data_IF_921652988261
#
_entry.id   IF_921652988261
#
_cell.length_a   1.000
_cell.length_b   1.000
_cell.length_c   1.000
_cell.angle_alpha   90.00
_cell.angle_beta   90.00
_cell.angle_gamma   90.00
#
_symmetry.space_group_name_H-M   'P 1'
#
loop_
_entity.id
_entity.type
_entity.pdbx_description
1 polymer ?
#
# COMPACT_ATOMS: atom_id res chain seq x y z
N UNK A 1 -6.36 -1.69 -14.40
CA UNK A 1 -6.44 -1.42 -13.31
C UNK A 1 -5.54 -0.25 -12.71
N UNK A 2 -6.40 0.32 -10.86
CA UNK A 2 -6.07 1.64 -10.43
C UNK A 2 -4.63 1.27 -10.15
N UNK A 3 -3.80 2.92 -9.97
CA UNK A 3 -2.49 3.34 -10.05
C UNK A 3 -1.82 3.10 -8.69
N UNK A 4 -2.62 2.31 -7.54
CA UNK A 4 -2.35 2.36 -6.15
C UNK A 4 -2.23 3.79 -5.51
N UNK A 5 -2.44 4.85 -6.33
CA UNK A 5 -2.26 6.27 -6.28
C UNK A 5 -3.41 6.98 -4.87
N UNK A 6 -4.05 6.07 -4.78
CA UNK A 6 -5.38 6.34 -3.74
C UNK A 6 -6.48 7.17 -3.94
N UNK A 7 -6.28 7.13 -5.61
CA UNK A 7 -7.40 8.20 -6.80
C UNK A 7 -7.99 6.85 -7.53
N UNK A 8 -9.62 6.96 -7.42
CA UNK A 8 -10.56 5.90 -8.01
C UNK A 8 -11.08 6.74 -9.05
N UNK A 9 -10.27 6.04 -10.31
CA UNK A 9 -10.36 6.18 -11.25
C UNK A 9 -10.86 5.20 -12.78
N UNK A 10 -12.21 5.90 -13.02
CA UNK A 10 -12.80 4.78 -14.22
C UNK A 10 -12.13 4.40 -14.98
N UNK A 11 -12.04 3.06 -15.54
CA UNK A 11 -11.59 2.46 -16.40
C UNK A 11 -12.65 1.96 -17.71
N UNK A 12 -12.67 2.42 -18.84
CA UNK A 12 -13.48 1.83 -20.08
C UNK A 12 -12.41 1.49 -21.20
N UNK A 13 -12.67 0.23 -21.59
CA UNK A 13 -11.96 0.19 -22.99
C UNK A 13 -12.57 -1.06 -23.95
N UNK A 14 -11.90 -0.99 -24.81
CA UNK A 14 -12.42 -2.00 -25.83
C UNK A 14 -11.79 -2.83 -26.63
N UNK A 15 -12.26 -4.51 -26.13
CA UNK A 15 -11.43 -5.57 -26.89
C UNK A 15 -11.60 -5.42 -28.07
N UNK A 16 -10.95 -5.50 -29.31
CA UNK A 16 -11.63 -6.09 -30.95
C UNK A 16 -11.59 -7.70 -31.25
N UNK A 17 -13.15 -8.01 -31.33
CA UNK A 17 -12.90 -9.81 -31.26
C UNK A 17 -13.45 -10.24 -32.69
N UNK A 18 -12.79 -11.07 -33.05
CA UNK A 18 -12.94 -12.03 -34.47
C UNK A 18 -13.56 -13.30 -34.44
N UNK A 19 -14.74 -13.49 -35.12
CA UNK A 19 -15.63 -14.76 -35.33
C UNK A 19 -14.87 -16.03 -34.00
N UNK A 20 -13.49 -16.11 -34.47
CA UNK A 20 -12.19 -17.49 -33.55
C UNK A 20 -12.59 -17.22 -32.31
N UNK A 21 -12.26 -15.82 -31.87
CA UNK A 21 -11.91 -15.21 -30.76
C UNK A 21 -13.22 -15.21 -29.79
N UNK A 22 -14.59 -15.06 -30.02
CA UNK A 22 -15.84 -15.21 -29.34
C UNK A 22 -16.36 -16.05 -28.52
N UNK A 23 -16.11 -16.87 -28.86
CA UNK A 23 -16.46 -19.01 -27.99
C UNK A 23 -15.34 -18.60 -27.22
N UNK A 24 -14.11 -18.51 -27.07
CA UNK A 24 -13.26 -18.05 -25.82
C UNK A 24 -13.53 -17.05 -24.90
N UNK A 25 -13.95 -15.90 -25.25
CA UNK A 25 -14.93 -15.09 -24.48
C UNK A 25 -16.04 -15.21 -24.12
N UNK A 26 -17.25 -15.91 -24.45
CA UNK A 26 -18.40 -16.62 -23.94
C UNK A 26 -17.83 -17.51 -22.91
N UNK A 27 -16.98 -18.32 -23.37
CA UNK A 27 -16.82 -19.66 -21.70
C UNK A 27 -16.28 -18.66 -20.78
N UNK A 28 -15.70 -17.81 -21.15
CA UNK A 28 -14.62 -16.73 -20.10
C UNK A 28 -15.98 -15.88 -19.13
N UNK A 29 -16.55 -14.85 -19.91
CA UNK A 29 -17.95 -14.69 -19.40
C UNK A 29 -18.72 -15.02 -18.65
N UNK A 30 -19.33 -16.28 -18.87
CA UNK A 30 -20.50 -17.21 -19.38
C UNK A 30 -20.60 -18.54 -18.09
N UNK A 31 -18.66 -17.90 -17.68
CA UNK A 31 -18.39 -19.16 -16.92
C UNK A 31 -18.52 -20.18 -17.36
N UNK A 32 -18.25 -21.05 -18.37
CA UNK A 32 -18.82 -21.93 -19.10
C UNK A 32 -17.64 -22.98 -18.78
N UNK A 33 -16.38 -23.17 -18.65
CA UNK A 33 -15.13 -23.77 -18.85
C UNK A 33 -15.10 -24.79 -17.14
N UNK A 34 -14.87 -26.15 -17.14
CA UNK A 34 -14.19 -26.79 -16.33
C UNK A 34 -13.02 -25.98 -15.41
N UNK A 35 -12.58 -25.12 -15.99
CA UNK A 35 -10.86 -24.20 -15.16
C UNK A 35 -10.66 -23.62 -15.99
N UNK A 36 -10.24 -22.14 -15.18
CA UNK A 36 -9.46 -20.77 -15.71
C UNK A 36 -8.24 -20.99 -15.25
N UNK A 37 -7.46 -19.93 -15.95
CA UNK A 37 -5.90 -19.83 -16.52
C UNK A 37 -6.17 -18.85 -14.72
N UNK A 38 -7.45 -18.42 -14.99
CA UNK A 38 -7.29 -16.97 -13.63
C UNK A 38 -8.03 -17.52 -12.41
N UNK A 39 -6.42 -17.79 -11.37
CA UNK A 39 -6.42 -18.88 -10.39
C UNK A 39 -7.06 -17.79 -9.17
N UNK A 40 -7.03 -16.15 -9.26
CA UNK A 40 -8.30 -15.60 -8.80
C UNK A 40 -9.91 -15.77 -8.50
N UNK A 41 -10.76 -16.57 -9.80
CA UNK A 41 -11.76 -17.06 -10.20
C UNK A 41 -12.15 -18.22 -8.95
N UNK A 42 -13.47 -17.61 -7.93
CA UNK A 42 -13.78 -18.32 -7.07
C UNK A 42 -14.95 -18.98 -7.36
N UNK A 43 -15.12 -20.50 -7.81
CA UNK A 43 -16.47 -20.77 -8.61
C UNK A 43 -17.40 -21.03 -7.44
N UNK A 44 -16.98 -20.98 -6.32
CA UNK A 44 -18.36 -20.88 -4.83
C UNK A 44 -19.25 -19.16 -5.65
N UNK A 45 -18.56 -18.54 -6.10
CA UNK A 45 -19.08 -16.86 -6.09
C UNK A 45 -19.43 -16.75 -7.45
N UNK A 46 -19.18 -17.55 -8.11
CA UNK A 46 -20.29 -17.46 -9.55
C UNK A 46 -20.96 -17.06 -9.86
N UNK A 47 -22.46 -17.67 -8.73
CA UNK A 47 -24.02 -17.13 -8.50
C UNK A 47 -24.12 -15.38 -8.44
N UNK A 48 -22.72 -14.76 -7.77
CA UNK A 48 -23.12 -13.40 -7.46
C UNK A 48 -22.48 -12.94 -8.30
N UNK A 49 -22.47 -13.55 -9.99
CA UNK A 49 -22.29 -12.50 -10.70
C UNK A 49 -23.29 -12.33 -11.29
N UNK A 50 -23.37 -11.13 -12.06
CA UNK A 50 -24.80 -10.14 -12.37
C UNK A 50 -24.85 -10.03 -13.53
N UNK A 51 -25.91 -10.66 -14.30
CA UNK A 51 -26.13 -9.88 -15.58
C UNK A 51 -27.30 -9.59 -16.15
N UNK A 52 -26.91 -8.04 -16.60
CA UNK A 52 -27.64 -7.04 -16.99
C UNK A 52 -28.24 -7.48 -18.16
N UNK A 53 -27.45 -7.82 -18.97
CA UNK A 53 -27.99 -8.98 -20.12
C UNK A 53 -28.05 -10.39 -20.13
N UNK A 54 -28.61 -11.14 -19.97
CA UNK A 54 -28.41 -12.36 -20.23
C UNK A 54 -27.90 -12.83 -21.19
N UNK A 55 -27.37 -13.70 -21.94
CA UNK A 55 -27.51 -14.27 -23.87
C UNK A 55 -28.41 -15.28 -23.73
N UNK A 56 -29.03 -14.63 -24.91
CA UNK A 56 -30.23 -15.66 -25.36
C UNK A 56 -30.18 -17.09 -25.98
N UNK A 57 -28.75 -17.01 -26.41
CA UNK A 57 -28.55 -18.13 -26.92
C UNK A 57 -26.71 -18.17 -27.23
N UNK A 58 -26.12 -18.76 -27.69
CA UNK A 58 -24.50 -18.57 -27.97
C UNK A 58 -24.22 -17.36 -28.65
N UNK A 59 -23.19 -16.87 -28.36
CA UNK A 59 -23.00 -15.36 -28.86
C UNK A 59 -22.88 -15.30 -30.43
N UNK A 60 -22.18 -16.79 -31.19
CA UNK A 60 -22.41 -16.90 -32.35
C UNK A 60 -23.64 -17.17 -33.01
N UNK A 61 -24.66 -17.58 -32.30
CA UNK A 61 -26.11 -17.95 -32.64
C UNK A 61 -26.58 -16.74 -32.96
N UNK A 62 -26.53 -15.94 -31.62
CA UNK A 62 -27.50 -14.68 -31.84
C UNK A 62 -26.66 -13.63 -32.73
N UNK A 63 -25.59 -13.83 -33.17
CA UNK A 63 -25.58 -13.14 -34.57
C UNK A 63 -25.89 -13.35 -35.75
N UNK A 64 -25.65 -14.61 -35.73
CA UNK A 64 -26.34 -15.42 -37.23
C UNK A 64 -27.77 -15.09 -37.15
N UNK A 65 -28.52 -15.11 -36.16
CA UNK A 65 -30.19 -14.84 -35.87
C UNK A 65 -30.06 -13.24 -36.48
N UNK A 66 -29.49 -12.10 -35.48
CA UNK A 66 -29.40 -11.01 -35.89
C UNK A 66 -29.22 -10.93 -37.67
N UNK A 67 -28.34 -11.59 -37.94
CA UNK A 67 -28.14 -11.50 -39.66
C UNK A 67 -29.08 -12.06 -40.29
N UNK A 68 -29.64 -13.17 -40.40
CA UNK A 68 -30.85 -13.41 -40.47
C UNK A 68 -32.30 -12.94 -40.49
N UNK A 69 -32.23 -12.24 -39.11
CA UNK A 69 -33.36 -11.01 -39.73
C UNK A 69 -33.46 -9.79 -40.22
N UNK A 70 -32.15 -9.61 -40.14
CA UNK A 70 -31.94 -8.51 -41.01
C UNK A 70 -32.04 -7.39 -39.89
N UNK A 71 -31.50 -7.53 -38.67
CA UNK A 71 -31.46 -6.23 -37.87
C UNK A 71 -29.89 -5.52 -38.07
N UNK A 72 -29.05 -6.70 -38.66
CA UNK A 72 -27.79 -6.59 -39.02
C UNK A 72 -27.74 -7.18 -39.81
N UNK A 73 -26.12 -6.37 -41.02
CA UNK A 73 -26.35 -6.39 -42.22
C UNK A 73 -24.46 -6.80 -42.40
N UNK A 74 -23.96 -8.01 -42.53
CA UNK A 74 -22.74 -7.88 -42.57
C UNK A 74 -22.23 -7.70 -44.17
N UNK A 75 -22.93 -7.22 -45.37
CA UNK A 75 -22.64 -6.98 -46.38
C UNK A 75 -21.50 -6.53 -46.65
N UNK A 76 -20.38 -7.22 -47.39
CA UNK A 76 -19.05 -6.30 -47.46
C UNK A 76 -17.95 -6.64 -46.57
N UNK A 77 -17.93 -7.25 -45.35
CA UNK A 77 -17.27 -7.45 -44.50
C UNK A 77 -16.61 -9.07 -44.80
N UNK A 78 -15.33 -8.62 -44.63
CA UNK A 78 -14.40 -10.03 -44.75
C UNK A 78 -14.38 -11.30 -43.43
N UNK A 79 -14.06 -12.16 -44.02
CA UNK A 79 -14.06 -13.44 -43.34
C UNK A 79 -13.58 -13.56 -41.94
N UNK A 80 -11.76 -12.58 -41.71
CA UNK A 80 -11.38 -12.12 -40.48
C UNK A 80 -11.23 -10.90 -40.02
N UNK A 81 -12.38 -10.06 -40.50
CA UNK A 81 -13.13 -8.72 -39.73
C UNK A 81 -13.41 -9.11 -38.24
N UNK A 82 -13.40 -7.84 -37.76
CA UNK A 82 -13.95 -7.61 -36.15
C UNK A 82 -15.27 -7.60 -36.14
N UNK A 83 -15.83 -8.79 -35.95
CA UNK A 83 -17.91 -8.62 -36.35
C UNK A 83 -18.03 -8.11 -34.84
N UNK A 84 -17.51 -8.45 -33.37
CA UNK A 84 -17.64 -8.82 -32.15
C UNK A 84 -16.93 -7.60 -31.33
N UNK A 85 -17.32 -6.37 -30.68
CA UNK A 85 -16.67 -5.44 -29.28
C UNK A 85 -16.78 -6.16 -27.94
N UNK A 86 -16.17 -6.08 -27.22
CA UNK A 86 -16.35 -6.18 -25.96
C UNK A 86 -15.85 -5.09 -25.13
N UNK A 87 -16.45 -4.42 -24.37
CA UNK A 87 -16.05 -3.46 -23.85
C UNK A 87 -15.90 -3.54 -22.31
N UNK A 88 -14.79 -3.10 -21.22
CA UNK A 88 -14.83 -3.95 -19.91
C UNK A 88 -14.87 -2.51 -19.15
N UNK A 89 -15.74 -2.50 -18.43
CA UNK A 89 -15.78 -0.93 -17.10
C UNK A 89 -15.32 -1.56 -16.13
N UNK A 90 -14.09 -0.59 -15.33
CA UNK A 90 -13.64 -1.48 -14.73
C UNK A 90 -13.17 0.12 -13.42
N UNK A 91 -13.02 -0.27 -12.45
CA UNK A 91 -12.46 0.71 -10.87
C UNK A 91 -12.05 -0.16 -10.07
N UNK A 92 -11.21 0.52 -9.40
CA UNK A 92 -10.26 0.14 -8.34
C UNK A 92 -11.20 -1.20 -7.29
N UNK A 93 -10.98 -1.97 -6.26
CA UNK A 93 -11.45 -2.28 -5.80
C UNK A 93 -11.45 -1.84 -4.57
N UNK A 94 -10.67 -1.06 -3.82
CA UNK A 94 -10.98 -0.16 -2.77
C UNK A 94 -12.10 0.63 -3.32
N UNK A 95 -12.33 1.59 -4.07
CA UNK A 95 -13.60 2.59 -4.36
C UNK A 95 -15.17 1.40 -3.95
N UNK A 96 -15.58 0.40 -4.49
CA UNK A 96 -16.43 -0.23 -4.44
C UNK A 96 -16.30 -0.80 -2.73
N UNK A 97 -15.16 -1.44 -1.98
CA UNK A 97 -14.98 -2.02 -1.06
C UNK A 97 -15.04 -0.60 0.20
N UNK A 98 -14.84 0.73 0.01
CA UNK A 98 -15.18 1.68 1.02
C UNK A 98 -16.77 2.40 0.50
N UNK A 99 -17.41 1.89 -0.53
CA UNK A 99 -19.20 2.39 -0.58
C UNK A 99 -20.01 1.36 -0.20
N UNK A 100 -19.28 0.09 0.41
CA UNK A 100 -20.36 -0.91 0.49
C UNK A 100 -20.19 -1.78 -0.17
N UNK A 101 -19.28 -2.21 -0.72
CA UNK A 101 -19.14 -3.45 -1.73
C UNK A 101 -19.55 -3.60 -2.74
N UNK A 102 -20.23 -4.81 -2.42
CA UNK A 102 -21.05 -5.49 -3.50
C UNK A 102 -22.14 -5.18 -4.32
N UNK A 103 -23.13 -4.48 -3.14
CA UNK A 103 -24.90 -3.88 -3.35
C UNK A 103 -24.01 -2.56 -4.25
N UNK A 104 -23.25 -1.87 -3.60
CA UNK A 104 -22.69 -0.54 -4.31
C UNK A 104 -22.49 -0.89 -5.61
N UNK A 105 -21.55 -2.09 -5.94
CA UNK A 105 -20.72 -2.46 -6.93
C UNK A 105 -22.36 -2.64 -8.21
N UNK A 106 -23.14 -3.46 -7.90
CA UNK A 106 -24.46 -3.61 -8.74
C UNK A 106 -24.87 -2.24 -9.34
N UNK A 107 -24.99 -1.18 -8.35
CA UNK A 107 -25.74 0.13 -8.32
C UNK A 107 -24.96 0.57 -9.64
N UNK A 108 -23.90 1.17 -9.47
CA UNK A 108 -22.18 1.31 -10.03
C UNK A 108 -22.93 0.99 -11.72
N UNK A 109 -22.56 -0.53 -11.64
CA UNK A 109 -23.12 -1.36 -13.10
C UNK A 109 -23.79 -1.28 -13.57
N UNK A 110 -25.32 -1.24 -12.68
CA UNK A 110 -26.45 -0.81 -13.50
C UNK A 110 -26.15 0.70 -14.63
N UNK A 111 -25.55 1.71 -14.29
CA UNK A 111 -25.43 2.82 -14.85
C UNK A 111 -24.41 2.89 -15.51
N UNK A 112 -23.12 2.06 -15.26
CA UNK A 112 -22.64 1.90 -16.47
C UNK A 112 -23.13 0.86 -17.59
N UNK A 113 -24.32 0.08 -17.38
CA UNK A 113 -24.79 -0.25 -18.16
C UNK A 113 -25.45 0.21 -19.44
N UNK A 114 -26.11 0.82 -19.03
CA UNK A 114 -26.95 2.21 -19.13
C UNK A 114 -26.27 2.87 -20.08
N UNK A 115 -24.75 3.33 -19.80
CA UNK A 115 -23.62 3.67 -20.35
C UNK A 115 -22.94 3.03 -21.82
N UNK A 116 -23.15 1.75 -21.60
CA UNK A 116 -22.73 0.92 -22.58
C UNK A 116 -24.14 1.02 -23.89
N UNK A 117 -25.29 1.13 -23.85
CA UNK A 117 -26.32 0.81 -24.37
C UNK A 117 -26.42 2.08 -25.33
N UNK A 118 -25.94 3.32 -24.82
CA UNK A 118 -25.69 4.93 -25.33
C UNK A 118 -24.48 4.52 -26.39
N UNK A 119 -23.67 4.18 -25.66
CA UNK A 119 -22.15 4.08 -26.69
C UNK A 119 -22.09 3.06 -27.80
N UNK A 120 -22.85 1.72 -27.74
CA UNK A 120 -23.19 0.75 -28.51
C UNK A 120 -24.35 1.37 -29.71
N UNK A 121 -25.34 2.15 -29.27
CA UNK A 121 -26.18 2.82 -29.99
C UNK A 121 -27.46 2.31 -30.09
N UNK A 122 -27.52 0.96 -28.76
CA UNK A 122 -28.80 0.14 -28.80
C UNK A 122 -28.41 -0.59 -27.94
N UNK A 123 -29.57 -1.56 -26.97
CA UNK A 123 -29.33 -2.68 -26.38
C UNK A 123 -29.41 -4.35 -27.27
N UNK A 124 -30.21 -3.77 -28.26
CA UNK A 124 -30.32 -5.03 -29.39
C UNK A 124 -28.90 -5.64 -29.86
N UNK A 125 -28.16 -4.78 -29.93
CA UNK A 125 -26.68 -5.10 -30.52
C UNK A 125 -26.17 -5.11 -29.60
N UNK A 126 -26.29 -5.12 -28.21
CA UNK A 126 -25.43 -5.97 -27.03
C UNK A 126 -25.95 -6.83 -27.26
N UNK A 127 -25.10 -8.46 -26.97
CA UNK A 127 -25.24 -9.60 -26.41
C UNK A 127 -25.64 -10.48 -25.25
N UNK A 128 -24.56 -10.03 -24.70
CA UNK A 128 -24.24 -10.06 -23.03
C UNK A 128 -23.42 -8.52 -22.39
N UNK A 129 -24.22 -8.86 -21.20
CA UNK A 129 -23.31 -7.78 -19.98
C UNK A 129 -23.41 -8.54 -18.53
N UNK A 130 -22.58 -8.62 -18.20
CA UNK A 130 -22.35 -9.45 -16.80
C UNK A 130 -21.02 -9.05 -16.17
N UNK A 131 -21.06 -8.49 -15.12
CA UNK A 131 -20.39 -8.14 -13.94
C UNK A 131 -20.45 -9.20 -13.16
N UNK A 132 -18.65 -9.35 -13.06
CA UNK A 132 -17.93 -10.42 -12.83
C UNK A 132 -17.56 -10.39 -11.26
N UNK A 133 -18.15 -10.80 -10.21
CA UNK A 133 -17.94 -10.72 -8.22
C UNK A 133 -17.62 -11.65 -8.11
N UNK A 134 -16.88 -12.79 -9.13
CA UNK A 134 -16.04 -13.94 -8.41
C UNK A 134 -14.43 -13.92 -8.55
N UNK A 135 -14.18 -12.86 -8.82
CA UNK A 135 -12.38 -12.70 -8.80
C UNK A 135 -12.26 -12.23 -7.86
N UNK A 136 -10.85 -13.04 -6.84
CA UNK A 136 -10.46 -12.30 -5.80
C UNK A 136 -9.13 -11.09 -6.32
N UNK A 137 -9.67 -10.40 -4.78
CA UNK A 137 -7.94 -9.30 -5.19
C UNK A 137 -7.29 -9.67 -4.51
N UNK A 138 -6.29 -10.56 -4.41
CA UNK A 138 -5.10 -11.39 -3.40
C UNK A 138 -4.27 -10.17 -2.89
N UNK A 139 -4.21 -9.24 -3.81
CA UNK A 139 -3.27 -8.22 -3.32
C UNK A 139 -3.77 -7.26 -1.74
N UNK A 140 -4.95 -6.74 -2.22
CA UNK A 140 -5.97 -6.10 -1.32
C UNK A 140 -6.20 -7.25 -0.34
N UNK A 141 -6.57 -8.35 -0.36
CA UNK A 141 -7.26 -9.39 0.94
C UNK A 141 -5.69 -9.73 1.44
N UNK A 142 -5.06 -9.66 0.97
CA UNK A 142 -3.52 -10.01 2.00
C UNK A 142 -3.33 -9.14 2.72
N UNK A 143 -3.16 -7.68 2.14
CA UNK A 143 -3.38 -6.66 3.07
C UNK A 143 -4.08 -6.37 4.32
N UNK A 144 -5.45 -6.82 3.93
CA UNK A 144 -6.32 -6.47 4.86
C UNK A 144 -6.76 -7.21 5.76
N UNK A 145 -6.20 -8.79 5.48
CA UNK A 145 -6.76 -10.01 6.17
C UNK A 145 -7.78 -10.97 6.16
N UNK A 146 -8.91 -10.42 5.04
CA UNK A 146 -9.68 -10.44 4.99
C UNK A 146 -9.80 -10.72 2.90
N UNK A 147 -11.10 -11.48 2.70
CA UNK A 147 -11.21 -11.56 1.27
C UNK A 147 -12.04 -10.31 0.69
N UNK A 148 -11.46 -9.97 0.08
CA UNK A 148 -11.53 -8.71 -1.12
C UNK A 148 -11.94 -9.39 -2.53
N UNK A 149 -12.80 -8.78 -3.38
CA UNK A 149 -13.36 -9.05 -4.54
C UNK A 149 -13.46 -8.60 -5.30
N UNK A 150 -12.80 -8.59 -6.83
CA UNK A 150 -12.66 -6.98 -7.26
C UNK A 150 -13.88 -7.55 -8.45
N UNK A 151 -15.04 -6.37 -8.61
CA UNK A 151 -15.59 -6.16 -9.64
C UNK A 151 -15.53 -5.21 -10.84
N UNK A 152 -16.26 -6.27 -11.94
CA UNK A 152 -15.61 -5.16 -13.23
C UNK A 152 -16.90 -5.94 -13.57
N UNK A 153 -17.31 -5.32 -15.18
CA UNK A 153 -18.27 -5.40 -16.52
C UNK A 153 -18.09 -5.62 -17.32
N UNK A 154 -18.23 -6.53 -17.82
CA UNK A 154 -17.87 -6.93 -19.43
C UNK A 154 -19.47 -6.97 -20.23
N UNK A 155 -19.24 -5.74 -21.57
CA UNK A 155 -20.12 -5.98 -22.31
C UNK A 155 -19.66 -6.45 -23.97
N UNK A 156 -19.73 -7.64 -24.08
CA UNK A 156 -20.33 -7.81 -25.55
C UNK A 156 -21.08 -7.44 -26.50
N UNK A 157 -20.90 -6.64 -27.77
CA UNK A 157 -21.60 -6.00 -28.56
C UNK A 157 -21.31 -6.18 -29.77
N UNK A 158 -22.01 -6.01 -30.99
CA UNK A 158 -22.08 -6.21 -32.47
C UNK A 158 -21.94 -4.67 -32.73
N UNK A 159 -20.37 -4.21 -33.18
CA UNK A 159 -20.18 -2.93 -33.39
C UNK A 159 -21.00 -2.66 -35.11
N UNK A 160 -22.47 -1.95 -34.96
CA UNK A 160 -22.87 -1.48 -36.02
C UNK A 160 -22.77 0.62 -36.12
N UNK A 161 -23.16 0.62 -37.42
CA UNK A 161 -23.05 1.98 -37.98
C UNK A 161 -24.11 2.04 -39.59
N UNK A 162 -24.97 2.92 -39.27
CA UNK A 162 -26.05 2.96 -40.07
C UNK A 162 -25.40 3.37 -41.42
N UNK A 163 -25.46 2.87 -42.44
CA UNK A 163 -25.44 3.45 -44.07
C UNK A 163 -26.26 3.33 -44.81
N UNK A 164 -26.68 4.27 -45.54
CA UNK A 164 -27.17 4.25 -46.54
C UNK A 164 -26.64 4.02 -47.98
N UNK A 165 -27.22 2.70 -48.37
CA UNK A 165 -26.97 2.23 -49.56
C UNK A 165 -27.29 3.14 -50.66
N UNK A 166 -26.58 3.58 -52.28
CA UNK A 166 -27.37 4.43 -52.83
C UNK A 166 -27.66 3.69 -54.12
N UNK A 167 -28.41 4.25 -55.37
CA UNK A 167 -28.52 3.97 -56.62
C UNK A 167 -26.68 3.77 -56.87
N UNK A 168 -26.73 2.48 -57.98
CA UNK A 168 -25.62 3.11 -58.14
C UNK A 168 -25.27 3.36 -59.97
N UNK A 169 -24.39 3.96 -60.40
CA UNK A 169 -24.47 3.99 -62.11
C UNK A 169 -24.90 3.10 -62.63
N UNK A 170 -25.43 2.15 -62.57
CA UNK A 170 -25.68 0.79 -63.25
C UNK A 170 -27.35 0.89 -63.03
N UNK A 171 -27.69 1.99 -62.74
CA UNK A 171 -29.39 1.67 -61.85
C UNK A 171 -30.07 2.01 -63.51
N UNK A 172 -30.87 1.71 -64.34
CA UNK A 172 -31.96 1.86 -65.28
C UNK A 172 -32.06 3.27 -65.59
N UNK A 173 -33.27 3.10 -64.09
CA UNK A 173 -33.96 4.31 -63.81
C UNK A 173 -32.60 5.93 -63.71
N UNK A 174 -32.18 6.56 -64.78
CA UNK A 174 -31.20 7.59 -64.33
C UNK A 174 -31.48 8.66 -63.01
N UNK A 175 -32.89 8.98 -62.86
CA UNK A 175 -33.59 9.48 -61.62
C UNK A 175 -33.21 9.21 -60.44
N UNK A 176 -33.30 7.91 -60.31
CA UNK A 176 -32.67 7.58 -58.91
C UNK A 176 -31.13 7.13 -58.65
N UNK A 177 -29.93 7.57 -59.62
CA UNK A 177 -29.37 7.58 -59.10
C UNK A 177 -28.26 8.07 -58.31
N UNK A 178 -27.56 7.57 -57.55
CA UNK A 178 -26.85 8.73 -56.22
C UNK A 178 -28.01 9.03 -55.20
N UNK A 179 -29.28 8.87 -55.56
CA UNK A 179 -30.48 8.93 -54.43
C UNK A 179 -30.07 7.78 -53.21
N UNK A 180 -30.94 7.69 -51.92
CA UNK A 180 -30.97 6.67 -51.44
C UNK A 180 -31.62 5.15 -51.31
N UNK A 181 -30.85 3.76 -51.53
CA UNK A 181 -32.14 2.94 -52.32
C UNK A 181 -32.11 1.70 -51.00
N UNK A 182 -31.45 2.16 -50.01
CA UNK A 182 -31.85 1.66 -48.80
C UNK A 182 -30.89 2.04 -47.41
N UNK A 183 -31.26 2.36 -46.20
CA UNK A 183 -30.53 2.02 -45.06
C UNK A 183 -30.19 0.72 -44.02
N UNK A 184 -28.59 0.64 -44.00
CA UNK A 184 -28.74 -0.33 -43.38
C UNK A 184 -27.39 -0.67 -42.15
N UNK A 185 -27.78 -1.29 -41.63
CA UNK A 185 -27.10 -1.22 -39.75
C UNK A 185 -25.97 -2.06 -40.23
N UNK A 186 -25.05 -1.59 -40.68
CA UNK A 186 -23.63 -2.19 -41.51
C UNK A 186 -22.90 -2.92 -39.77
N UNK A 187 -22.53 -3.99 -39.84
CA UNK A 187 -21.13 -4.40 -38.68
C UNK A 187 -19.98 -3.64 -39.66
N UNK A 188 -19.22 -2.87 -38.69
CA UNK A 188 -17.99 -2.23 -38.79
C UNK A 188 -17.36 -1.63 -37.98
N UNK A 189 -16.49 -2.56 -36.79
CA UNK A 189 -15.29 -2.10 -35.87
C UNK A 189 -14.71 -0.90 -36.59
N UNK A 190 -14.34 -0.62 -37.66
CA UNK A 190 -13.28 0.86 -37.85
C UNK A 190 -14.13 1.86 -37.83
N UNK A 191 -15.53 1.98 -38.41
CA UNK A 191 -16.29 2.96 -38.85
C UNK A 191 -17.07 3.01 -37.44
N UNK A 192 -17.34 2.68 -36.49
CA UNK A 192 -17.51 2.62 -34.99
C UNK A 192 -17.08 3.65 -33.85
N UNK A 193 -15.61 3.23 -34.52
CA UNK A 193 -14.77 3.50 -33.32
C UNK A 193 -13.89 4.74 -34.20
N UNK A 194 -14.70 5.44 -35.28
CA UNK A 194 -13.53 6.22 -36.03
C UNK A 194 -13.25 7.98 -34.95
N UNK A 195 -12.31 8.23 -35.31
CA UNK A 195 -11.93 9.30 -34.42
C UNK A 195 -12.64 11.07 -34.91
N UNK A 196 -12.89 11.21 -33.73
CA UNK A 196 -13.75 12.71 -34.03
C UNK A 196 -12.83 13.81 -33.68
N UNK A 197 -13.06 14.97 -34.93
CA UNK A 197 -12.87 15.90 -34.74
C UNK A 197 -12.14 16.83 -32.89
N UNK A 198 -11.09 17.14 -33.02
CA UNK A 198 -11.16 18.09 -31.68
C UNK A 198 -12.02 19.55 -31.74
N UNK A 199 -12.78 20.02 -31.01
CA UNK A 199 -13.68 21.18 -31.75
C UNK A 199 -13.21 22.50 -30.63
N UNK A 200 -12.85 23.20 -30.98
CA UNK A 200 -12.48 24.49 -30.25
C UNK A 200 -13.25 25.11 -29.24
N UNK A 201 -13.36 25.82 -27.80
CA UNK A 201 -14.64 25.65 -27.09
C UNK A 201 -14.89 27.27 -27.15
N UNK A 202 -14.31 28.13 -27.81
CA UNK A 202 -14.55 29.39 -28.01
C UNK A 202 -15.71 29.50 -29.61
N UNK A 203 -15.26 28.66 -30.45
CA UNK A 203 -15.52 29.39 -32.12
C UNK A 203 -16.32 27.97 -32.69
N UNK A 204 -16.44 26.74 -31.74
CA UNK A 204 -16.84 25.36 -31.68
C UNK A 204 -16.34 24.71 -33.38
N UNK A 205 -15.53 25.79 -34.19
CA UNK A 205 -14.34 24.88 -35.23
C UNK A 205 -13.77 23.98 -35.03
N UNK A 206 -13.51 23.43 -35.75
CA UNK A 206 -12.45 21.73 -35.31
C UNK A 206 -11.03 22.45 -35.68
N UNK A 207 -10.29 22.29 -34.11
CA UNK A 207 -8.84 23.20 -34.18
C UNK A 207 -8.24 22.04 -35.52
N UNK A 208 -7.29 23.29 -35.95
CA UNK A 208 -6.42 22.48 -36.58
C UNK A 208 -5.01 22.80 -36.69
N UNK A 209 -4.10 21.70 -37.63
CA UNK A 209 -2.88 21.49 -37.07
C UNK A 209 -2.27 22.63 -37.78
N UNK A 210 -1.08 23.21 -37.75
CA UNK A 210 -0.30 23.82 -38.71
C UNK A 210 -0.45 23.76 -40.15
N UNK A 211 -1.00 22.46 -40.60
CA UNK A 211 -0.67 22.23 -41.87
C UNK A 211 -2.60 22.37 -42.52
N UNK A 212 -3.34 22.46 -41.77
CA UNK A 212 -4.73 22.67 -42.01
C UNK A 212 -5.53 21.76 -41.36
N UNK A 213 -4.88 20.35 -41.33
CA UNK A 213 -5.70 19.27 -41.12
C UNK A 213 -6.41 19.46 -40.10
N UNK A 214 -7.53 18.72 -39.58
CA UNK A 214 -7.90 18.73 -38.12
C UNK A 214 -7.47 17.84 -37.20
N UNK A 215 -7.31 18.24 -35.99
CA UNK A 215 -6.63 17.85 -34.80
C UNK A 215 -7.51 16.66 -34.39
N UNK A 216 -7.34 15.00 -34.65
CA UNK A 216 -8.55 14.18 -34.23
C UNK A 216 -8.54 13.62 -32.79
N UNK A 217 -9.33 13.89 -31.82
CA UNK A 217 -9.69 13.28 -30.73
C UNK A 217 -9.87 11.42 -30.87
N UNK A 218 -8.86 10.73 -30.56
CA UNK A 218 -8.63 8.76 -30.48
C UNK A 218 -10.03 8.62 -29.87
N UNK A 219 -10.13 7.52 -30.67
CA UNK A 219 -11.78 7.43 -30.82
C UNK A 219 -12.06 6.34 -28.92
N UNK A 220 -10.84 5.68 -28.77
CA UNK A 220 -10.80 5.13 -27.19
C UNK A 220 -10.62 6.64 -26.20
N UNK A 221 -10.49 8.03 -26.41
CA UNK A 221 -10.26 8.59 -25.39
C UNK A 221 -12.04 9.31 -25.12
N UNK A 222 -12.41 9.21 -26.68
CA UNK A 222 -13.86 9.85 -26.57
C UNK A 222 -14.77 8.89 -25.97
N UNK A 223 -14.50 7.22 -25.84
CA UNK A 223 -15.20 6.16 -25.33
C UNK A 223 -14.86 6.67 -23.55
N UNK A 224 -13.92 6.56 -23.19
CA UNK A 224 -13.65 7.03 -21.94
C UNK A 224 -13.79 8.04 -20.85
N UNK A 225 -13.94 9.57 -22.25
CA UNK A 225 -14.91 10.68 -21.49
C UNK A 225 -16.05 10.03 -21.67
N UNK A 226 -16.58 9.45 -22.38
CA UNK A 226 -18.33 9.68 -22.38
C UNK A 226 -18.77 8.81 -20.85
N UNK A 227 -17.83 7.64 -21.18
CA UNK A 227 -17.99 6.88 -20.15
C UNK A 227 -18.30 7.52 -18.74
N UNK A 228 -17.21 8.66 -18.33
CA UNK A 228 -16.70 9.22 -17.13
C UNK A 228 -17.75 10.41 -17.19
N UNK A 229 -17.99 10.72 -17.97
CA UNK A 229 -19.53 12.11 -17.90
C UNK A 229 -20.79 11.56 -17.80
N UNK A 230 -20.71 10.01 -18.25
CA UNK A 230 -22.54 9.63 -17.65
C UNK A 230 -22.21 9.11 -16.11
N UNK A 231 -21.31 8.44 -15.65
CA UNK A 231 -20.91 8.02 -14.37
C UNK A 231 -21.35 9.79 -13.03
N UNK A 232 -20.53 10.28 -13.82
CA UNK A 232 -20.41 11.89 -13.23
C UNK A 232 -21.79 12.11 -12.74
N UNK A 233 -22.57 12.46 -14.17
CA UNK A 233 -24.32 12.49 -14.03
C UNK A 233 -24.84 11.85 -13.68
N UNK A 234 -24.74 10.60 -13.33
CA UNK A 234 -25.08 9.60 -12.38
C UNK A 234 -25.07 9.97 -11.12
N UNK A 235 -24.49 10.36 -10.76
CA UNK A 235 -23.97 10.60 -9.43
C UNK A 235 -22.92 10.19 -8.51
N UNK A 236 -22.02 9.96 -9.72
CA UNK A 236 -21.01 9.23 -8.92
C UNK A 236 -19.67 10.36 -9.31
N UNK A 237 -19.77 11.57 -8.27
CA UNK A 237 -18.54 12.28 -8.37
C UNK A 237 -17.24 12.46 -8.11
N UNK A 238 -17.13 11.58 -7.06
CA UNK A 238 -15.73 10.85 -6.24
C UNK A 238 -14.95 10.04 -7.06
N UNK A 239 -15.08 9.37 -8.19
CA UNK A 239 -14.52 9.04 -8.91
C UNK A 239 -13.49 10.25 -10.38
N UNK A 240 -12.82 9.69 -10.61
CA UNK A 240 -11.86 10.73 -11.51
C UNK A 240 -12.17 9.41 -12.99
N UNK A 241 -11.53 10.39 -14.15
CA UNK A 241 -11.37 10.43 -15.23
C UNK A 241 -9.75 9.78 -15.29
N UNK A 242 -9.46 8.50 -15.85
CA UNK A 242 -8.16 8.38 -16.11
C UNK A 242 -6.91 9.24 -17.04
N UNK A 243 -6.02 9.26 -16.93
CA UNK A 243 -5.10 10.23 -17.35
C UNK A 243 -5.30 10.38 -19.21
N UNK A 244 -5.32 11.65 -19.62
CA UNK A 244 -5.23 11.80 -21.15
C UNK A 244 -3.54 11.57 -21.31
N UNK A 245 -3.79 11.06 -22.33
CA UNK A 245 -2.81 11.18 -23.25
C UNK A 245 -1.38 10.60 -22.23
N UNK A 246 -1.86 9.60 -21.47
CA UNK A 246 -0.90 8.32 -20.67
C UNK A 246 -0.66 7.90 -22.07
N UNK A 247 0.56 7.21 -21.53
CA UNK A 247 1.90 6.47 -22.30
C UNK A 247 1.97 5.23 -21.66
N UNK A 248 1.24 4.63 -20.96
CA UNK A 248 1.13 3.21 -20.43
C UNK A 248 0.20 2.37 -21.48
N UNK A 249 1.48 1.18 -21.38
CA UNK A 249 0.97 -0.07 -22.18
C UNK A 249 0.20 -0.43 -21.83
N UNK A 250 -1.06 -1.20 -22.52
CA UNK A 250 -1.90 -2.53 -21.74
C UNK A 250 -1.47 -3.92 -21.73
N UNK A 251 -1.12 -3.96 -20.62
CA UNK A 251 -0.67 -5.45 -20.24
C UNK A 251 -2.04 -6.29 -19.75
N UNK A 252 -1.42 -7.50 -20.56
CA UNK A 252 -2.34 -8.87 -19.89
C UNK A 252 -2.58 -9.29 -18.67
N UNK A 253 -3.85 -9.76 -17.98
CA UNK A 253 -3.66 -9.87 -16.63
C UNK A 253 -2.48 -10.55 -15.89
N UNK A 254 -1.72 -11.61 -16.50
CA UNK A 254 -0.81 -12.18 -16.49
C UNK A 254 0.39 -11.63 -16.42
N UNK A 255 0.75 -10.68 -17.52
CA UNK A 255 1.70 -9.73 -17.57
C UNK A 255 1.51 -8.70 -16.54
N UNK A 256 0.75 -7.82 -15.91
CA UNK A 256 0.51 -7.31 -14.94
C UNK A 256 0.97 -8.13 -13.74
N UNK A 257 0.23 -9.12 -13.25
CA UNK A 257 0.50 -9.94 -11.90
C UNK A 257 1.97 -10.17 -11.73
N UNK A 258 2.47 -11.13 -13.45
CA UNK A 258 3.88 -10.83 -13.15
C UNK A 258 4.90 -9.28 -12.78
N UNK A 259 4.60 -9.07 -13.45
CA UNK A 259 5.22 -7.68 -12.56
C UNK A 259 5.00 -7.25 -11.52
N UNK A 260 4.11 -6.99 -10.54
CA UNK A 260 3.42 -6.77 -9.07
C UNK A 260 4.07 -7.41 -8.53
N UNK A 261 4.20 -9.03 -8.34
CA UNK A 261 5.12 -10.02 -7.83
C UNK A 261 6.93 -9.75 -7.98
N UNK A 262 7.16 -9.31 -8.64
CA UNK A 262 8.24 -8.85 -9.41
C UNK A 262 8.77 -7.59 -8.43
N UNK A 263 7.88 -6.61 -8.53
CA UNK A 263 8.21 -5.43 -7.58
C UNK A 263 7.80 -5.82 -6.06
N UNK A 264 6.94 -6.98 -5.57
CA UNK A 264 6.70 -7.73 -4.19
C UNK A 264 8.28 -8.11 -3.98
N UNK A 265 8.93 -9.05 -4.61
CA UNK A 265 9.91 -9.77 -4.74
C UNK A 265 11.17 -8.50 -4.36
N UNK A 266 11.04 -7.39 -4.92
CA UNK A 266 12.36 -6.90 -5.09
C UNK A 266 12.22 -5.94 -3.74
N UNK A 267 10.57 -5.37 -3.08
CA UNK A 267 10.97 -5.06 -2.25
C UNK A 267 11.32 -5.91 -0.94
N UNK A 268 10.95 -7.05 -0.83
CA UNK A 268 10.93 -8.46 0.31
C UNK A 268 12.63 -8.09 0.49
N UNK A 269 13.34 -8.40 -0.85
CA UNK A 269 14.35 -8.55 -1.06
C UNK A 269 15.61 -7.03 -0.44
N UNK A 270 15.02 -6.19 -0.76
CA UNK A 270 15.32 -4.94 0.10
C UNK A 270 15.01 -5.10 1.56
N UNK A 271 14.24 -5.40 2.12
CA UNK A 271 14.10 -5.43 3.63
C UNK A 271 14.65 -6.51 3.90
N UNK A 272 14.73 -7.57 3.22
CA UNK A 272 15.87 -8.54 3.55
C UNK A 272 16.84 -8.73 4.12
N UNK A 273 17.76 -7.56 3.27
CA UNK A 273 19.09 -6.87 3.00
C UNK A 273 19.13 -5.84 4.62
N UNK A 274 18.24 -5.06 4.82
CA UNK A 274 18.33 -4.01 5.62
C UNK A 274 18.24 -4.94 6.98
N UNK A 275 17.16 -5.40 7.24
CA UNK A 275 17.22 -6.88 8.76
C UNK A 275 18.99 -7.39 8.63
N UNK A 276 19.49 -8.19 7.70
CA UNK A 276 20.48 -8.57 7.72
C UNK A 276 21.38 -7.98 8.01
N UNK A 277 21.97 -6.32 7.29
CA UNK A 277 22.59 -5.32 8.18
C UNK A 277 22.66 -4.92 9.92
N UNK A 278 21.22 -4.88 9.71
CA UNK A 278 20.69 -4.91 11.35
C UNK A 278 21.27 -6.05 12.38
N UNK A 279 21.01 -6.85 11.55
CA UNK A 279 21.62 -8.18 12.59
C UNK A 279 22.77 -8.15 12.56
N UNK A 280 23.78 -8.35 11.30
CA UNK A 280 25.20 -8.11 11.38
C UNK A 280 26.02 -7.14 12.46
N UNK A 281 25.24 -5.61 12.47
CA UNK A 281 25.25 -5.21 13.18
C UNK A 281 25.30 -5.23 14.94
N UNK A 282 23.91 -5.88 15.59
CA UNK A 282 23.60 -6.11 16.73
C UNK A 282 25.05 -7.48 17.15
N UNK A 283 24.77 -8.25 15.90
CA UNK A 283 26.03 -9.12 16.33
C UNK A 283 27.60 -8.50 16.37
N UNK A 284 28.08 -7.90 15.90
CA UNK A 284 29.44 -7.49 16.28
C UNK A 284 29.43 -6.75 17.51
N UNK A 285 28.07 -5.71 17.67
CA UNK A 285 28.00 -5.21 19.33
C UNK A 285 27.87 -6.45 20.18
N UNK A 286 27.29 -7.51 20.22
CA UNK A 286 27.33 -9.05 21.19
C UNK A 286 28.73 -9.13 21.55
N UNK A 287 29.30 -9.16 20.16
CA UNK A 287 31.23 -9.89 20.29
C UNK A 287 31.47 -8.73 20.96
N UNK A 288 31.74 -7.77 20.93
CA UNK A 288 32.30 -6.55 21.62
C UNK A 288 31.73 -6.35 23.04
N UNK A 289 30.79 -6.72 23.64
CA UNK A 289 30.10 -6.60 24.82
C UNK A 289 30.73 -8.07 25.59
N UNK A 290 30.63 -9.41 24.47
CA UNK A 290 31.74 -10.15 24.98
C UNK A 290 32.75 -10.23 25.30
N UNK A 291 33.67 -9.80 24.84
CA UNK A 291 34.96 -9.34 24.81
C UNK A 291 35.18 -8.61 25.98
N UNK A 292 33.87 -7.31 26.71
CA UNK A 292 34.40 -6.73 27.06
C UNK A 292 34.15 -7.21 28.77
N UNK A 293 33.01 -8.33 28.58
CA UNK A 293 32.71 -9.31 29.41
C UNK A 293 33.84 -10.49 30.55
N UNK A 294 34.49 -10.86 29.34
CA UNK A 294 35.73 -11.48 29.22
C UNK A 294 37.09 -10.96 29.81
N UNK A 295 37.21 -9.83 29.31
CA UNK A 295 38.12 -8.97 30.08
C UNK A 295 37.92 -8.41 31.71
N UNK A 296 36.76 -8.39 31.98
CA UNK A 296 36.57 -8.15 33.19
C UNK A 296 36.13 -8.98 34.15
N UNK A 297 36.21 -10.17 33.69
CA UNK A 297 36.45 -11.35 34.37
C UNK A 297 37.73 -11.84 34.56
N UNK A 298 38.87 -11.84 33.59
CA UNK A 298 40.01 -11.99 33.81
C UNK A 298 40.89 -11.13 34.35
N UNK A 299 39.87 -9.67 34.70
CA UNK A 299 40.84 -9.00 35.58
C UNK A 299 40.25 -9.20 36.83
N UNK A 300 39.04 -10.11 37.12
CA UNK A 300 38.90 -10.52 38.50
C UNK A 300 39.69 -11.51 38.90
N UNK A 301 39.66 -12.50 37.77
CA UNK A 301 40.75 -13.80 38.01
C UNK A 301 41.75 -13.71 38.43
N UNK A 302 42.81 -12.17 37.93
CA UNK A 302 44.54 -11.71 38.67
C UNK A 302 44.45 -11.12 39.88
N UNK A 303 42.73 -10.91 40.51
CA UNK A 303 42.87 -9.84 41.82
C UNK A 303 42.66 -11.06 42.61
N UNK A 304 41.72 -12.29 42.53
CA UNK A 304 42.24 -13.12 43.52
C UNK A 304 43.35 -13.59 44.14
N UNK A 305 44.35 -14.23 43.30
CA UNK A 305 44.99 -14.67 44.04
C UNK A 305 46.45 -13.64 45.05
N UNK A 306 45.90 -12.32 44.45
CA UNK A 306 46.30 -10.92 45.76
C UNK A 306 45.47 -11.23 46.97
N UNK A 307 44.27 -11.25 46.43
CA UNK A 307 43.66 -11.38 47.98
C UNK A 307 44.44 -12.65 48.92
N UNK A 308 44.24 -14.12 48.38
CA UNK A 308 44.63 -14.59 49.13
C UNK A 308 46.10 -14.62 49.60
N UNK A 309 47.36 -13.95 48.86
CA UNK A 309 48.22 -13.45 49.38
C UNK A 309 48.33 -12.58 50.46
N UNK A 310 47.10 -11.54 50.60
CA UNK A 310 47.13 -10.53 51.39
C UNK A 310 46.73 -11.79 52.75
N UNK A 311 45.74 -12.84 52.90
CA UNK A 311 45.31 -13.54 54.06
C UNK A 311 46.36 -14.56 54.72
N UNK A 312 47.37 -14.91 53.67
CA UNK A 312 48.45 -15.54 54.41
C UNK A 312 49.81 -14.47 54.92
N UNK A 313 49.89 -13.39 54.64
CA UNK A 313 50.30 -11.96 55.06
C UNK A 313 49.42 -11.80 56.61
N UNK A 314 48.26 -11.22 56.18
CA UNK A 314 47.38 -11.25 57.69
C UNK A 314 47.66 -12.36 58.69
N UNK A 315 47.94 -13.59 58.13
CA UNK A 315 48.20 -14.59 59.41
C UNK A 315 49.25 -14.75 59.65
N UNK A 316 50.25 -14.05 59.19
CA UNK A 316 51.79 -14.42 59.51
C UNK A 316 51.96 -13.25 60.41
N UNK A 317 51.29 -12.03 60.35
CA UNK A 317 51.37 -10.73 61.39
C UNK A 317 50.57 -11.23 62.32
N UNK A 318 49.42 -12.06 62.89
CA UNK A 318 48.34 -11.64 63.66
C UNK A 318 48.85 -13.34 64.59
N UNK A 319 50.38 -13.69 64.44
CA UNK A 319 50.39 -14.32 65.33
C UNK A 319 51.59 -13.94 66.48
N UNK A 320 51.34 -14.30 67.52
CA UNK A 320 52.07 -13.52 69.19
C UNK A 320 53.58 -13.03 68.68
N UNK A 321 53.44 -11.56 69.61
CA UNK A 321 54.49 -10.72 69.84
C UNK A 321 55.70 -11.41 69.75
N UNK A 322 55.62 -12.17 70.62
CA UNK A 322 57.16 -13.02 71.07
C UNK A 322 57.47 -13.64 70.03
N UNK A 323 57.12 -14.25 69.00
CA UNK A 323 57.68 -15.35 67.81
C UNK A 323 58.03 -14.27 66.28
N UNK A 324 57.67 -12.58 66.55
CA UNK A 324 57.83 -12.01 65.10
C UNK A 324 58.85 -11.07 65.72
N UNK A 325 59.24 -11.53 67.02
CA UNK A 325 60.70 -10.13 67.25
C UNK A 325 61.99 -11.40 67.29
N UNK A 326 62.82 -10.87 66.48
CA UNK A 326 64.26 -11.81 66.42
C UNK A 326 64.93 -11.76 67.85
N UNK A 327 65.51 -12.98 68.06
CA UNK A 327 66.02 -12.88 69.47
C UNK A 327 67.20 -11.85 69.30
N UNK A 328 67.35 -11.69 70.90
CA UNK A 328 68.61 -10.61 71.32
C UNK A 328 69.89 -11.31 71.14
N UNK A 329 70.94 -10.96 70.44
CA UNK A 329 72.49 -11.74 70.66
C UNK A 329 72.93 -11.46 72.31
N UNK A 330 73.80 -12.56 72.59
CA UNK A 330 74.35 -12.73 73.94
C UNK A 330 74.85 -11.08 73.72
N UNK A 331 74.91 -10.53 74.89
CA UNK A 331 75.82 -9.46 75.09
C UNK A 331 75.10 -7.92 74.43
N UNK A 332 74.14 -7.98 73.61
CA UNK A 332 73.63 -6.98 72.74
C UNK A 332 72.15 -6.17 73.57
N UNK A 333 73.09 -4.59 73.55
CA UNK A 333 72.52 -3.74 74.09
C UNK A 333 71.23 -3.66 73.96
N UNK A 334 70.13 -2.99 74.95
CA UNK A 334 68.40 -2.85 74.79
C UNK A 334 68.45 -1.63 73.12
N UNK A 335 69.08 -0.80 73.82
CA UNK A 335 69.46 0.00 72.73
C UNK A 335 69.84 -0.38 71.33
N UNK A 336 70.94 -1.10 71.33
CA UNK A 336 71.13 -1.80 69.86
C UNK A 336 70.25 -2.68 69.45
N UNK A 337 69.58 -3.75 70.25
CA UNK A 337 68.74 -4.27 69.62
C UNK A 337 67.19 -3.27 69.18
N UNK A 338 66.68 -1.95 69.63
CA UNK A 338 65.74 -1.46 69.55
C UNK A 338 65.87 -0.66 67.97
N UNK A 339 67.24 -0.25 67.72
CA UNK A 339 67.51 0.19 66.71
C UNK A 339 67.70 -0.04 65.81
N UNK A 340 68.54 -1.52 65.67
CA UNK A 340 68.85 -2.78 65.14
C UNK A 340 68.30 -3.55 64.19
N UNK A 341 67.28 -3.96 65.01
CA UNK A 341 66.04 -5.39 64.48
C UNK A 341 64.50 -4.85 64.75
N UNK A 342 64.28 -3.86 65.80
CA UNK A 342 62.76 -3.75 66.19
C UNK A 342 61.86 -3.06 65.38
N UNK A 343 62.75 -1.62 65.32
CA UNK A 343 62.27 -0.04 64.58
C UNK A 343 62.89 -0.23 63.06
N UNK A 344 63.82 -1.10 62.42
CA UNK A 344 63.24 -1.17 60.90
C UNK A 344 62.11 -2.66 60.46
N UNK A 345 62.01 -3.64 61.43
CA UNK A 345 60.94 -4.54 61.15
C UNK A 345 59.69 -3.45 61.57
N UNK A 346 59.27 -2.75 62.41
CA UNK A 346 58.07 -1.77 62.45
C UNK A 346 58.18 -0.81 61.61
N UNK A 347 59.33 0.10 60.91
CA UNK A 347 59.22 0.80 59.45
C UNK A 347 58.32 -0.31 58.40
N UNK A 348 59.10 -1.48 58.47
CA UNK A 348 58.15 -2.28 57.29
C UNK A 348 57.29 -2.53 57.65
N UNK A 349 56.35 -3.23 58.45
CA UNK A 349 55.04 -3.59 59.27
C UNK A 349 54.24 -2.06 58.90
N UNK A 350 54.68 -0.89 58.86
CA UNK A 350 54.08 0.60 59.12
C UNK A 350 54.14 0.62 57.27
N UNK A 351 54.84 0.35 56.94
CA UNK A 351 54.91 0.93 55.36
C UNK A 351 54.46 -0.38 54.59
N UNK A 352 54.19 -1.28 55.08
CA UNK A 352 52.92 -2.71 54.36
C UNK A 352 51.26 -2.28 54.62
N UNK A 353 51.58 -2.00 55.95
CA UNK A 353 50.22 -1.43 56.36
C UNK A 353 49.66 -0.23 55.96
N UNK A 354 50.66 0.91 55.47
CA UNK A 354 49.94 1.76 54.62
C UNK A 354 50.16 1.72 53.20
N UNK A 355 50.66 0.77 52.77
CA UNK A 355 49.72 0.46 50.88
C UNK A 355 49.10 -0.19 51.27
N UNK A 356 48.33 -1.47 51.80
CA UNK A 356 47.94 -2.32 52.13
C UNK A 356 46.30 -1.00 52.47
N UNK A 357 46.41 -0.10 53.04
CA UNK A 357 44.86 0.93 53.81
C UNK A 357 45.20 1.46 52.61
N UNK A 358 46.18 2.33 51.52
CA UNK A 358 45.75 2.68 50.14
C UNK A 358 45.32 2.06 49.34
N UNK A 359 45.61 0.60 49.04
CA UNK A 359 45.10 0.05 47.87
C UNK A 359 43.20 -0.77 48.07
N UNK A 360 43.21 -0.59 49.54
CA UNK A 360 42.03 -0.86 50.08
C UNK A 360 40.98 0.29 49.98
N UNK A 361 41.89 1.40 49.95
CA UNK A 361 40.63 2.79 49.69
C UNK A 361 40.72 3.37 48.12
N UNK A 362 41.67 2.82 47.58
CA UNK A 362 41.20 2.90 46.02
C UNK A 362 40.24 1.87 45.47
N UNK A 363 40.55 0.41 46.33
CA UNK A 363 39.57 -0.53 45.53
C UNK A 363 38.00 0.07 46.26
N UNK A 364 38.35 0.64 47.92
CA UNK A 364 36.25 0.86 47.87
C UNK A 364 36.36 2.23 46.95
N UNK A 365 37.36 3.41 46.83
CA UNK A 365 36.49 4.28 45.81
C UNK A 365 35.91 3.69 44.61
N UNK A 366 36.76 2.72 43.78
CA UNK A 366 36.30 2.19 42.97
C UNK A 366 35.13 1.46 42.87
N UNK A 367 34.88 0.72 43.80
CA UNK A 367 33.41 0.37 44.03
C UNK A 367 32.53 1.01 44.31
N UNK A 368 32.87 2.32 45.00
CA UNK A 368 31.99 3.37 44.87
C UNK A 368 31.56 3.69 44.05
N UNK A 369 32.21 4.35 43.01
CA UNK A 369 31.99 5.08 41.13
C UNK A 369 31.32 3.69 40.79
N UNK A 370 31.68 2.51 40.83
CA UNK A 370 30.76 1.46 40.38
C UNK A 370 29.69 1.51 40.61
N UNK A 371 29.36 1.39 41.57
CA UNK A 371 27.85 1.35 42.48
C UNK A 371 27.47 2.31 41.88
N UNK A 372 27.40 3.60 41.98
CA UNK A 372 26.82 5.09 41.51
C UNK A 372 26.66 4.72 39.93
N UNK A 373 27.12 4.44 39.82
CA UNK A 373 27.67 4.13 37.65
C UNK A 373 26.47 3.13 37.45
N UNK A 374 26.26 2.05 38.80
CA UNK A 374 24.86 1.01 37.90
C UNK A 374 23.46 1.39 38.38
N UNK A 375 23.53 2.25 39.42
CA UNK A 375 22.33 2.95 40.12
C UNK A 375 21.90 3.60 39.33
N UNK A 376 22.94 4.62 38.66
CA UNK A 376 22.50 5.54 37.87
C UNK A 376 21.78 4.58 36.25
N UNK A 377 22.23 3.73 36.04
CA UNK A 377 21.69 2.94 34.92
C UNK A 377 20.27 2.26 35.34
N UNK A 378 20.18 1.93 36.28
CA UNK A 378 19.13 0.84 36.68
C UNK A 378 17.70 2.20 36.56
N UNK A 379 18.05 3.06 37.15
CA UNK A 379 17.27 4.97 37.40
C UNK A 379 16.79 4.92 35.84
N UNK A 380 17.65 4.90 34.86
CA UNK A 380 17.82 5.31 33.90
C UNK A 380 16.51 4.42 33.09
N UNK A 381 16.89 2.79 32.70
CA UNK A 381 16.27 1.91 32.63
C UNK A 381 15.02 1.96 32.89
N UNK A 382 14.56 1.82 34.21
CA UNK A 382 13.02 2.09 35.33
C UNK A 382 12.89 3.34 34.43
N UNK A 383 13.14 4.77 34.17
CA UNK A 383 12.72 5.90 33.93
C UNK A 383 12.06 5.34 32.39
N UNK A 384 12.90 4.47 31.56
CA UNK A 384 12.45 4.56 30.10
C UNK A 384 11.35 3.41 29.93
N UNK A 385 11.49 2.42 30.83
CA UNK A 385 10.29 1.46 31.10
C UNK A 385 9.20 2.01 31.26
N UNK A 386 9.44 3.17 32.64
CA UNK A 386 7.81 3.97 33.06
C UNK A 386 7.34 4.82 31.38
N UNK A 387 8.46 5.17 30.54
CA UNK A 387 7.76 6.40 29.63
C UNK A 387 7.05 5.04 28.64
N UNK A 388 7.92 4.16 28.81
CA UNK A 388 6.86 2.99 27.65
C UNK A 388 6.01 2.43 27.86
N UNK A 389 5.30 2.46 29.00
CA UNK A 389 4.20 2.17 29.32
C UNK A 389 2.89 3.48 29.23
N UNK A 390 3.74 4.52 30.21
CA UNK A 390 2.70 5.51 29.49
C UNK A 390 2.54 5.34 27.80
N UNK A 391 3.33 5.78 26.98
CA UNK A 391 3.34 6.03 25.68
C UNK A 391 2.54 4.42 24.72
N UNK A 392 2.43 3.39 25.79
CA UNK A 392 1.97 2.12 25.40
C UNK A 392 0.06 2.63 25.77
N UNK A 393 -0.04 3.12 27.09
CA UNK A 393 -1.49 3.29 27.37
C UNK A 393 -2.55 4.35 26.63
N UNK A 394 -1.26 5.53 26.28
CA UNK A 394 -1.94 6.82 25.70
C UNK A 394 -1.94 6.34 24.22
N UNK A 395 -1.45 4.99 23.76
CA UNK A 395 -1.48 4.58 22.37
C UNK A 395 -3.11 3.49 22.39
N UNK A 396 -3.51 2.84 23.43
CA UNK A 396 -4.26 2.22 23.76
C UNK A 396 -5.54 3.06 23.76
N UNK A 397 -5.25 3.94 24.81
CA UNK A 397 -6.63 4.75 24.98
C UNK A 397 -6.78 5.68 23.62
N UNK A 398 -5.71 6.01 22.40
CA UNK A 398 -6.00 6.41 21.12
C UNK A 398 -6.63 5.43 20.33
N UNK A 399 -5.91 3.99 20.92
CA UNK A 399 -6.83 3.36 19.72
C UNK A 399 -8.54 3.26 20.25
N UNK A 400 -8.57 3.14 21.63
CA UNK A 400 -10.12 3.10 21.71
C UNK A 400 -10.98 4.71 21.55
N UNK A 401 -10.10 5.62 21.64
CA UNK A 401 -11.10 6.79 20.46
C UNK A 401 -11.02 6.68 19.44
N UNK A 402 -10.01 5.97 18.64
CA UNK A 402 -10.57 5.97 17.28
C UNK A 402 -11.40 4.92 16.91
N UNK A 403 -11.50 3.60 17.68
CA UNK A 403 -12.94 3.10 17.63
C UNK A 403 -14.11 3.63 17.73
N UNK A 404 -14.68 4.33 19.12
CA UNK A 404 -15.67 5.19 19.36
C UNK A 404 -15.79 6.01 18.55
N UNK A 405 -14.53 6.94 17.41
CA UNK A 405 -15.44 7.71 16.37
C UNK A 405 -15.64 6.63 15.72
N UNK A 406 -15.16 5.81 14.90
CA UNK A 406 -15.47 4.97 13.75
C UNK A 406 -17.02 4.34 14.17
N UNK A 407 -17.26 3.92 15.17
CA UNK A 407 -18.97 3.67 15.35
C UNK A 407 -19.41 5.07 15.32
N UNK A 408 -19.32 5.68 15.95
CA UNK A 408 -19.76 7.04 15.55
C UNK A 408 -20.06 7.99 13.67
N UNK A 409 -18.92 7.64 13.26
CA UNK A 409 -19.05 8.07 11.90
C UNK A 409 -19.75 6.76 10.72
N UNK A 410 -20.09 5.42 11.56
CA UNK A 410 -21.01 4.70 10.99
C UNK A 410 -22.56 4.46 10.81
N UNK A 411 -22.55 5.31 12.29
CA UNK A 411 -24.25 5.80 12.79
C UNK A 411 -24.27 6.95 11.74
N UNK A 412 -23.57 7.68 11.64
CA UNK A 412 -24.64 8.86 11.42
C UNK A 412 -23.53 9.04 9.86
N UNK A 413 -23.29 8.19 9.14
CA UNK A 413 -22.79 8.30 7.96
C UNK A 413 -21.81 8.80 7.51
N UNK A 414 -20.86 8.81 7.22
CA UNK A 414 -19.25 9.71 6.56
C UNK A 414 -19.33 10.96 5.93
N UNK A 415 -20.00 11.14 4.91
CA UNK A 415 -20.23 12.53 4.54
C UNK A 415 -21.22 13.80 5.63
N UNK A 416 -21.83 13.03 6.41
CA UNK A 416 -22.40 13.52 7.60
C UNK A 416 -21.25 14.09 8.33
N UNK A 417 -20.83 13.15 9.02
CA UNK A 417 -19.25 12.94 10.11
C UNK A 417 -18.53 14.51 8.97
N UNK A 418 -18.14 14.44 8.44
CA UNK A 418 -17.04 14.91 7.80
C UNK A 418 -17.58 15.98 7.58
N UNK A 419 -18.80 16.21 7.13
CA UNK A 419 -19.34 18.14 7.60
C UNK A 419 -19.27 18.25 8.87
N UNK A 420 -20.17 17.46 9.62
CA UNK A 420 -19.45 18.11 11.26
C UNK A 420 -18.12 18.78 11.29
N UNK A 421 -17.16 17.94 11.21
CA UNK A 421 -15.88 17.68 11.24
C UNK A 421 -14.82 19.22 11.03
N UNK A 422 -15.28 19.13 9.64
CA UNK A 422 -15.39 20.41 8.99
C UNK A 422 -15.54 21.90 9.34
N UNK A 423 -16.84 21.83 9.93
CA UNK A 423 -17.57 23.03 10.64
C UNK A 423 -16.80 23.18 11.75
N UNK A 424 -16.41 21.96 12.94
CA UNK A 424 -15.82 22.18 14.00
C UNK A 424 -14.59 22.55 13.57
N UNK A 425 -13.52 21.94 12.87
CA UNK A 425 -12.55 22.73 12.95
C UNK A 425 -12.34 23.95 12.24
N UNK A 426 -13.19 24.74 11.45
CA UNK A 426 -13.37 25.96 11.44
C UNK A 426 -13.67 26.80 12.11
N UNK A 427 -14.42 26.34 13.31
CA UNK A 427 -15.02 26.95 14.49
C UNK A 427 -14.09 26.88 15.57
N UNK A 428 -13.32 25.91 15.72
CA UNK A 428 -12.03 25.65 16.77
C UNK A 428 -10.58 26.71 15.84
N UNK A 429 -9.97 27.08 14.28
CA UNK A 429 -9.89 28.45 13.88
C UNK A 429 -9.86 29.45 14.44
N UNK A 430 -11.00 29.97 13.81
CA UNK A 430 -11.94 31.24 14.56
C UNK A 430 -11.40 31.28 16.11
N UNK A 431 -12.16 30.37 17.08
CA UNK A 431 -11.96 30.37 18.12
C UNK A 431 -10.64 30.52 18.77
N UNK A 432 -9.38 29.56 18.28
CA UNK A 432 -7.91 29.74 18.12
C UNK A 432 -7.14 31.55 17.79
N UNK A 433 -7.55 31.73 16.51
CA UNK A 433 -7.60 33.18 16.33
C UNK A 433 -8.16 34.45 17.25
N UNK A 434 -9.00 34.24 17.87
CA UNK A 434 -9.72 35.09 18.58
C UNK A 434 -8.94 35.18 19.97
N UNK A 435 -8.75 34.09 20.87
CA UNK A 435 -7.97 33.70 21.92
C UNK A 435 -6.50 34.36 21.88
N UNK A 436 -6.24 34.41 20.52
CA UNK A 436 -4.59 34.75 20.30
C UNK A 436 -4.86 36.12 19.83
N UNK A 437 -5.36 36.47 19.73
CA UNK A 437 -6.36 38.13 19.24
C UNK A 437 -6.63 38.92 20.66
N UNK A 438 -7.18 38.14 21.42
CA UNK A 438 -7.29 38.78 23.00
C UNK A 438 -5.90 38.82 23.74
N UNK A 439 -5.34 37.64 23.35
CA UNK A 439 -4.30 37.51 24.48
C UNK A 439 -2.94 38.40 23.90
N UNK A 440 -3.31 38.79 22.57
CA UNK A 440 -2.66 40.17 22.06
C UNK A 440 -2.85 41.22 22.38
N UNK A 441 -4.17 41.70 22.41
CA UNK A 441 -4.59 43.03 23.09
C UNK A 441 -4.57 43.23 24.44
N UNK A 442 -4.50 41.73 25.34
CA UNK A 442 -4.31 42.07 27.00
C UNK A 442 -2.48 42.53 26.78
N UNK A 443 -1.60 41.97 26.12
CA UNK A 443 -0.37 42.66 26.11
C UNK A 443 0.06 44.05 25.71
N UNK A 444 -0.75 44.01 24.94
CA UNK A 444 -0.69 45.75 24.52
C UNK A 444 -1.29 46.72 25.38
N UNK A 445 -2.49 46.51 26.06
CA UNK A 445 -3.28 47.44 26.49
C UNK A 445 -2.26 47.11 28.57
N UNK A 446 -1.17 46.39 28.56
CA UNK A 446 -0.58 46.57 29.82
C UNK A 446 0.85 47.27 29.54
N UNK A 447 0.80 48.56 28.68
CA UNK A 447 2.74 48.97 28.97
C UNK A 447 1.89 50.17 28.78
#
# INVERSE_FOLDING_TARGET
MARGDGIDRTNARNMRLTETKIGNTQQHNEREKDSYVNQDIVLERTPLNVHFKTPSAGYREMFAQMEADGVISTRGIKEDAFRYGELVFDVNSAYFYNHGGYDFAKQFYTEAYKAAIKIVGGEQYILSAVMHADERNRAMSEALGEDVYHYHLHVVYIPVVEKEIRWTKRCKDKSLVGKVKETIMQVSMSKKWASKPILDETTGEPLRTAKGKPVLRKSYSVLQDDFFEHMRSAGYDDVERGERGSSEEHLTVTQFKTEREQERLAQLQEVSALAQVEADKKNKEAASAEKKAAQARAKLDDVAPLLKGMEKLAADFSDDPERTLPEAGPLESAKSYREKKAKPLWEKIVKVLRSVYRAYFDLKSKFERLQSAYDREVSKNGSLSARIYEVCAERDGLKGQVRDYERVRRAIGPEQADRILEAAYQQEQVEKEQKWGARSKIRVGAR
#
